data_IF_289864115280
#
_entry.id   IF_289864115280
#
_cell.length_a   1.000
_cell.length_b   1.000
_cell.length_c   1.000
_cell.angle_alpha   90.00
_cell.angle_beta   90.00
_cell.angle_gamma   90.00
#
_symmetry.space_group_name_H-M   'P 1'
#
loop_
_entity.id
_entity.type
_entity.pdbx_description
1 polymer ?
#
# COMPACT_ATOMS: atom_id res chain seq x y z
N UNK A 1 -11.11 13.47 25.40
CA UNK A 1 -10.86 13.11 25.03
C UNK A 1 -11.56 12.40 23.55
N UNK A 2 -11.28 13.03 22.60
CA UNK A 2 -12.10 13.12 21.29
C UNK A 2 -11.24 11.52 20.38
N UNK A 3 -12.73 11.19 20.76
CA UNK A 3 -13.18 10.16 19.61
C UNK A 3 -12.36 10.04 18.40
N UNK A 4 -11.36 9.35 18.21
CA UNK A 4 -10.68 9.57 16.58
C UNK A 4 -11.83 10.27 15.37
N UNK A 5 -12.11 11.06 15.27
CA UNK A 5 -13.19 11.67 14.19
C UNK A 5 -12.76 10.75 12.90
N UNK A 6 -13.52 10.30 12.33
CA UNK A 6 -13.33 9.79 10.88
C UNK A 6 -12.87 10.91 10.68
N UNK A 7 -11.45 10.25 9.75
CA UNK A 7 -10.84 11.49 8.91
C UNK A 7 -11.69 12.32 7.93
N UNK A 8 -11.86 13.13 8.15
CA UNK A 8 -12.53 14.28 7.02
C UNK A 8 -12.07 14.13 6.01
N UNK A 9 -13.17 13.54 4.64
CA UNK A 9 -12.55 13.37 3.33
C UNK A 9 -11.93 14.33 2.93
N UNK A 10 -10.51 13.91 2.11
CA UNK A 10 -9.62 15.20 1.61
C UNK A 10 -10.09 15.86 0.53
N UNK A 11 -9.64 17.11 -0.33
CA UNK A 11 -10.10 17.63 -0.93
C UNK A 11 -10.17 16.58 -2.52
N UNK A 12 -10.78 17.01 -3.51
CA UNK A 12 -10.91 16.17 -4.14
C UNK A 12 -10.14 16.05 -5.29
N UNK A 13 -8.79 17.07 -4.74
CA UNK A 13 -7.83 17.35 -5.71
C UNK A 13 -6.66 16.60 -4.75
N UNK A 14 -6.64 15.46 -4.26
CA UNK A 14 -5.81 14.67 -3.74
C UNK A 14 -4.94 13.65 -5.08
N UNK A 15 -3.50 13.24 -4.47
CA UNK A 15 -3.61 12.12 -4.94
C UNK A 15 -3.90 10.94 -4.11
N UNK A 16 -3.64 10.14 -4.77
CA UNK A 16 -4.48 8.33 -4.37
C UNK A 16 -3.13 7.27 -4.64
N UNK A 17 -3.00 6.85 -3.13
CA UNK A 17 -2.26 5.59 -2.97
C UNK A 17 -2.37 4.40 -2.46
N UNK A 18 -2.79 3.29 -3.49
CA UNK A 18 -2.94 2.17 -3.11
C UNK A 18 -1.72 1.31 -2.94
N UNK A 19 -1.44 1.14 -1.49
CA UNK A 19 -0.31 0.24 -1.33
C UNK A 19 -0.36 -1.49 -0.85
N UNK A 20 0.33 -2.05 -1.03
CA UNK A 20 0.26 -3.25 -0.36
C UNK A 20 1.63 -4.30 -1.03
N UNK A 21 2.34 -5.11 0.15
CA UNK A 21 3.32 -5.49 0.19
C UNK A 21 3.46 -7.02 1.03
N UNK A 22 3.97 -8.05 0.07
CA UNK A 22 4.28 -9.27 0.81
C UNK A 22 5.70 -10.24 1.02
N UNK A 23 6.14 -10.80 1.54
CA UNK A 23 7.19 -11.44 1.92
C UNK A 23 6.76 -13.15 1.55
N UNK A 24 7.51 -13.73 1.07
CA UNK A 24 7.93 -15.42 0.46
C UNK A 24 8.95 -15.69 0.66
N UNK A 25 9.05 -16.26 1.59
CA UNK A 25 8.39 -17.22 2.48
C UNK A 25 8.00 -15.99 3.32
N UNK A 26 7.24 -15.98 4.74
CA UNK A 26 7.30 -14.94 5.75
C UNK A 26 7.88 -15.38 6.70
N UNK A 27 8.80 -14.61 6.98
CA UNK A 27 9.93 -13.25 6.50
C UNK A 27 10.71 -13.86 5.53
N UNK A 28 10.97 -13.25 4.82
CA UNK A 28 12.08 -13.64 3.52
C UNK A 28 11.92 -12.54 2.17
N UNK A 29 11.93 -12.96 0.98
CA UNK A 29 11.71 -12.00 -0.12
C UNK A 29 10.78 -11.03 0.43
N UNK A 30 10.80 -9.87 -0.19
CA UNK A 30 9.65 -9.10 -0.28
C UNK A 30 9.78 -8.41 -1.75
N UNK A 31 7.66 -8.24 -2.34
CA UNK A 31 7.38 -7.68 -3.30
C UNK A 31 5.96 -6.38 -2.96
N UNK A 32 6.49 -5.12 -3.28
CA UNK A 32 6.09 -4.02 -3.21
C UNK A 32 5.38 -3.69 -4.49
N UNK A 33 4.14 -3.42 -4.12
CA UNK A 33 3.10 -3.07 -4.97
C UNK A 33 2.17 -1.82 -4.46
N UNK A 34 2.09 -0.78 -5.41
CA UNK A 34 1.47 0.02 -5.23
C UNK A 34 0.81 0.81 -6.64
N UNK A 35 -0.25 1.31 -6.75
CA UNK A 35 -0.88 1.90 -7.93
C UNK A 35 -1.18 3.53 -7.56
N UNK A 36 -0.69 4.28 -8.40
CA UNK A 36 -0.60 6.03 -7.57
C UNK A 36 -1.65 6.58 -8.75
N UNK A 37 -2.60 7.22 -8.52
CA UNK A 37 -3.71 7.39 -8.85
C UNK A 37 -3.76 9.18 -8.68
N UNK A 38 -3.43 10.09 -9.75
CA UNK A 38 -3.09 11.70 -10.02
C UNK A 38 -5.17 12.24 -9.40
N UNK A 39 -4.89 13.90 -9.30
CA UNK A 39 -5.93 14.29 -8.47
C UNK A 39 -7.14 14.58 -9.58
N UNK A 40 -6.88 14.03 -10.88
CA UNK A 40 -7.62 14.16 -11.62
C UNK A 40 -8.88 12.52 -12.01
N UNK A 41 -8.29 12.09 -11.32
CA UNK A 41 -8.74 10.37 -11.15
C UNK A 41 -8.05 9.39 -12.11
N UNK A 42 -6.90 9.58 -13.15
CA UNK A 42 -6.58 8.78 -13.83
C UNK A 42 -5.01 7.77 -13.04
N UNK A 43 -5.07 6.86 -13.46
CA UNK A 43 -3.99 5.94 -13.11
C UNK A 43 -2.71 7.06 -13.90
N UNK A 44 -1.73 6.57 -12.52
CA UNK A 44 -0.18 7.99 -12.97
C UNK A 44 0.82 7.08 -13.07
N UNK A 45 1.02 6.06 -12.13
CA UNK A 45 2.25 5.08 -12.04
C UNK A 45 2.07 3.38 -11.16
N UNK A 46 2.26 2.91 -11.56
CA UNK A 46 1.96 1.51 -10.90
C UNK A 46 3.81 1.16 -10.69
N UNK A 47 3.90 0.25 -9.28
CA UNK A 47 5.13 -0.28 -8.36
C UNK A 47 5.31 -1.65 -8.69
N UNK A 48 5.67 -2.31 -8.75
CA UNK A 48 6.08 -3.59 -8.89
C UNK A 48 7.43 -4.38 -8.49
N UNK A 49 7.95 -4.46 -7.27
CA UNK A 49 9.26 -4.45 -7.39
C UNK A 49 9.75 -5.46 -5.80
N UNK A 50 10.64 -6.15 -6.20
CA UNK A 50 11.10 -7.26 -5.30
C UNK A 50 12.27 -6.39 -4.69
N UNK A 51 12.43 -6.67 -3.07
CA UNK A 51 13.42 -6.57 -2.76
C UNK A 51 14.84 -7.61 -2.85
N UNK A 52 16.31 -6.77 -2.59
CA UNK A 52 17.21 -7.85 -2.35
C UNK A 52 17.77 -8.11 -1.23
N UNK A 53 16.70 -7.62 -0.01
CA UNK A 53 17.17 -8.04 1.06
C UNK A 53 15.69 -8.76 1.69
N UNK A 54 15.61 -9.27 3.01
CA UNK A 54 14.43 -10.36 3.31
C UNK A 54 13.92 -9.17 4.55
N UNK A 55 12.37 -9.43 4.75
CA UNK A 55 11.51 -8.78 5.69
C UNK A 55 10.54 -9.86 6.15
N UNK A 56 9.50 -9.41 6.80
CA UNK A 56 7.85 -9.76 7.29
C UNK A 56 7.08 -8.64 6.11
N UNK A 57 5.76 -9.34 6.38
CA UNK A 57 4.90 -8.87 5.52
C UNK A 57 4.34 -7.48 5.63
N UNK A 58 4.33 -6.70 6.99
CA UNK A 58 4.23 -5.76 7.44
C UNK A 58 5.53 -4.59 7.30
N UNK A 59 6.59 -5.14 7.10
CA UNK A 59 7.49 -4.35 6.73
C UNK A 59 7.67 -4.40 4.88
N UNK A 60 7.50 -5.27 4.51
CA UNK A 60 6.82 -5.11 2.82
C UNK A 60 5.96 -3.92 2.43
N UNK A 61 4.72 -4.00 3.79
CA UNK A 61 3.51 -2.95 3.01
C UNK A 61 4.30 -1.38 3.62
N UNK A 62 5.02 -1.78 4.63
CA UNK A 62 5.24 -0.38 4.85
C UNK A 62 6.82 0.27 3.54
N UNK A 63 7.27 -0.34 3.67
CA UNK A 63 8.00 -0.01 2.21
C UNK A 63 7.60 0.43 0.70
N UNK A 64 6.55 -0.58 0.54
CA UNK A 64 5.82 -0.48 -0.61
C UNK A 64 4.91 0.95 -0.53
N UNK A 65 4.48 1.64 0.45
CA UNK A 65 4.04 3.28 0.95
C UNK A 65 5.40 4.25 0.52
N UNK A 66 6.29 3.61 1.34
CA UNK A 66 7.86 4.88 1.34
C UNK A 66 7.88 4.89 -0.09
N UNK A 67 7.88 3.73 -0.96
CA UNK A 67 8.15 3.51 -2.51
C UNK A 67 7.50 4.57 -3.06
N UNK A 68 6.14 4.47 -2.87
CA UNK A 68 5.24 5.28 -3.44
C UNK A 68 5.62 6.63 -3.04
N UNK A 69 5.61 7.05 -2.17
CA UNK A 69 6.23 8.59 -1.73
C UNK A 69 6.94 9.31 -2.31
N UNK A 70 7.85 8.44 -2.53
CA UNK A 70 9.49 8.54 -2.59
C UNK A 70 8.94 8.79 -4.38
N UNK A 71 8.65 8.28 -4.92
CA UNK A 71 7.72 8.82 -6.59
C UNK A 71 7.38 9.64 -6.41
N UNK A 72 6.59 9.92 -5.45
CA UNK A 72 4.99 11.21 -5.63
C UNK A 72 6.66 12.36 -5.29
N UNK A 73 6.91 12.49 -4.45
CA UNK A 73 8.49 13.66 -4.08
C UNK A 73 8.97 13.64 -5.48
N UNK A 74 9.58 12.79 -6.41
CA UNK A 74 10.53 13.20 -7.43
C UNK A 74 9.73 13.75 -8.70
N UNK A 75 8.30 13.26 -8.67
CA UNK A 75 7.60 14.22 -9.73
C UNK A 75 7.52 15.78 -9.25
N UNK A 76 8.19 16.10 -8.38
CA UNK A 76 7.77 17.43 -8.24
C UNK A 76 6.62 17.95 -7.45
N UNK A 77 5.62 16.84 -6.99
CA UNK A 77 4.63 17.50 -6.34
C UNK A 77 4.84 18.44 -5.41
N UNK A 78 3.86 19.86 -5.02
CA UNK A 78 3.92 20.11 -3.95
C UNK A 78 3.65 19.82 -2.58
N UNK A 79 4.66 20.80 -1.87
CA UNK A 79 4.56 20.42 -0.64
C UNK A 79 3.03 20.71 0.17
N UNK A 80 2.05 21.08 -0.39
CA UNK A 80 1.23 21.58 0.30
C UNK A 80 -0.06 20.40 -0.68
N UNK A 81 0.20 19.45 -1.46
CA UNK A 81 -0.56 18.25 -1.95
C UNK A 81 -1.45 17.39 -1.08
N UNK A 82 -2.74 17.38 -1.30
CA UNK A 82 -3.18 16.53 -0.09
C UNK A 82 -2.72 14.97 -0.94
N UNK A 83 -2.64 14.14 0.05
CA UNK A 83 -2.60 12.23 -0.55
C UNK A 83 -3.67 11.56 0.95
N UNK A 84 -3.95 10.81 -0.61
CA UNK A 84 -4.79 9.86 0.40
C UNK A 84 -4.27 8.45 0.55
N UNK A 85 -4.09 7.65 1.22
CA UNK A 85 -3.29 6.62 1.19
C UNK A 85 -4.51 5.39 1.41
N UNK A 86 -4.52 4.28 1.30
CA UNK A 86 -5.29 2.51 0.78
C UNK A 86 -4.45 1.94 1.23
N UNK A 87 -4.91 0.92 2.76
CA UNK A 87 -3.87 -0.24 2.80
C UNK A 87 -5.16 -1.33 3.60
N UNK A 88 -4.92 -2.26 3.29
CA UNK A 88 -5.45 -3.15 3.75
C UNK A 88 -4.86 -3.91 4.67
N UNK A 89 -3.68 -3.47 5.14
CA UNK A 89 -3.01 -3.52 7.06
C UNK A 89 -3.69 -2.77 7.87
N UNK A 90 -4.27 -3.00 8.47
CA UNK A 90 -4.46 -2.39 9.65
C UNK A 90 -3.58 -2.08 10.76
N UNK A 91 -2.54 -2.89 10.83
CA UNK A 91 -1.38 -2.59 11.33
C UNK A 91 -0.80 -1.09 11.14
N UNK A 92 -0.65 -1.50 9.80
CA UNK A 92 0.07 -0.39 9.08
C UNK A 92 -0.37 1.14 9.48
N UNK A 93 -1.93 0.91 9.09
CA UNK A 93 -2.33 2.15 8.97
C UNK A 93 -2.80 2.69 10.62
N UNK A 94 -2.77 1.89 11.44
CA UNK A 94 -2.85 2.12 13.27
C UNK A 94 -1.53 2.60 13.04
N UNK A 95 -0.46 1.84 13.26
CA UNK A 95 0.97 2.45 13.39
C UNK A 95 1.09 3.66 12.93
N UNK A 96 0.82 4.37 11.40
CA UNK A 96 0.95 5.60 10.98
C UNK A 96 0.12 6.52 11.56
N UNK A 97 -0.89 5.93 11.89
CA UNK A 97 -1.88 7.08 12.22
C UNK A 97 -2.32 7.62 13.52
N UNK A 98 -1.39 6.72 14.40
CA UNK A 98 -1.67 7.13 16.03
C UNK A 98 -0.37 6.64 17.30
N UNK A 99 -0.18 7.43 17.76
CA UNK A 99 1.30 6.87 18.41
C UNK A 99 0.53 6.52 19.88
N UNK A 100 -0.58 5.97 19.71
CA UNK A 100 -0.97 5.67 20.94
C UNK A 100 -0.65 3.74 20.69
N UNK A 101 -0.49 3.56 19.45
CA UNK A 101 -0.54 2.17 19.23
C UNK A 101 0.96 1.72 19.49
N UNK A 102 1.09 0.77 20.34
CA UNK A 102 2.16 0.38 20.75
C UNK A 102 3.21 0.12 19.02
N UNK A 103 4.43 0.64 19.22
CA UNK A 103 5.19 0.31 17.75
C UNK A 103 5.47 -0.91 18.32
N UNK A 104 5.85 -1.76 16.73
CA UNK A 104 6.47 -2.85 16.49
C UNK A 104 7.84 -2.60 16.59
N UNK A 105 8.52 -2.95 17.38
CA UNK A 105 10.10 -2.15 18.15
C UNK A 105 11.23 -2.15 16.98
N UNK A 106 11.26 -3.58 16.51
CA UNK A 106 12.10 -4.01 14.98
C UNK A 106 11.56 -3.23 13.94
N UNK A 107 10.69 -2.82 13.75
CA UNK A 107 10.09 -1.54 12.58
C UNK A 107 10.24 -0.28 12.83
N UNK A 108 10.33 0.49 14.11
CA UNK A 108 10.01 1.28 14.72
C UNK A 108 10.94 2.47 13.49
N UNK A 109 12.51 2.66 13.48
CA UNK A 109 13.19 3.79 12.54
C UNK A 109 11.87 3.57 11.18
N UNK A 110 11.53 2.81 10.73
CA UNK A 110 10.95 2.70 9.32
C UNK A 110 9.86 3.16 9.26
N UNK A 111 9.12 3.20 10.23
CA UNK A 111 7.75 3.71 10.44
C UNK A 111 8.44 5.39 10.49
N UNK A 112 9.12 5.67 11.63
CA UNK A 112 9.67 7.10 11.70
C UNK A 112 10.14 7.58 10.17
N UNK A 113 10.89 7.31 9.52
CA UNK A 113 11.19 7.47 8.38
C UNK A 113 9.68 7.42 7.70
N UNK A 114 8.72 7.00 7.59
CA UNK A 114 7.75 7.09 6.88
C UNK A 114 6.96 8.00 6.76
N UNK A 115 6.83 8.44 8.53
CA UNK A 115 6.33 9.29 8.95
C UNK A 115 6.79 10.89 8.59
N UNK A 116 8.30 10.96 8.49
CA UNK A 116 8.75 12.00 8.01
C UNK A 116 8.29 12.03 6.61
N UNK A 117 8.54 11.13 5.71
CA UNK A 117 8.20 11.17 4.11
C UNK A 117 6.84 12.00 4.52
N UNK A 118 5.85 11.15 4.67
CA UNK A 118 4.40 11.81 5.20
C UNK A 118 4.33 13.91 4.92
N UNK A 119 4.97 13.82 6.51
CA UNK A 119 4.96 15.00 6.51
C UNK A 119 5.60 16.17 5.29
N UNK A 120 6.15 15.45 4.51
CA UNK A 120 6.98 16.46 3.15
C UNK A 120 5.16 17.01 2.53
N UNK A 121 4.28 16.48 2.45
CA UNK A 121 3.15 16.75 1.46
C UNK A 121 2.15 17.41 2.65
N UNK A 122 0.78 17.66 1.97
CA UNK A 122 -0.08 18.42 2.51
C UNK A 122 -0.70 16.92 3.61
N UNK A 123 -2.29 17.91 3.51
CA UNK A 123 -3.31 17.03 4.51
C UNK A 123 -2.70 15.36 3.99
N UNK A 124 -2.09 14.65 4.51
CA UNK A 124 -2.56 12.83 4.52
C UNK A 124 -3.45 12.03 5.10
N UNK A 125 -4.47 11.40 4.44
CA UNK A 125 -5.81 10.47 4.94
C UNK A 125 -4.36 8.94 4.82
N UNK A 126 -5.44 8.58 6.19
CA UNK A 126 -4.79 7.15 6.01
C UNK A 126 -6.06 6.22 6.07
N UNK A 127 -6.45 5.48 4.80
CA UNK A 127 -7.42 4.83 5.39
C UNK A 127 -7.51 3.02 5.22
N UNK A 128 -7.55 2.32 6.31
CA UNK A 128 -7.83 0.79 5.84
C UNK A 128 -9.23 0.51 5.08
N UNK A 129 -8.71 -0.49 4.41
CA UNK A 129 -9.79 -0.72 2.88
C UNK A 129 -9.48 -2.04 2.89
N UNK A 130 -10.74 -3.25 2.96
CA UNK A 130 -11.17 -4.40 2.76
C UNK A 130 -9.77 -4.89 1.58
N UNK A 131 -9.49 -6.24 1.91
CA UNK A 131 -8.68 -6.69 0.78
C UNK A 131 -8.93 -6.77 -0.88
N UNK A 132 -10.28 -7.37 -0.91
CA UNK A 132 -11.11 -6.90 -2.40
C UNK A 132 -10.79 -5.95 -2.73
N UNK A 133 -10.85 -4.83 -2.12
CA UNK A 133 -10.33 -3.69 -2.82
C UNK A 133 -9.28 -3.06 -2.88
N UNK A 134 -8.07 -3.83 -2.70
CA UNK A 134 -7.04 -3.29 -2.93
C UNK A 134 -6.01 -4.41 -3.74
N UNK A 135 -7.04 -5.08 -4.68
CA UNK A 135 -6.23 -6.25 -5.70
C UNK A 135 -5.71 -5.52 -6.55
N UNK A 136 -5.68 -4.23 -6.85
CA UNK A 136 -4.72 -3.89 -8.17
C UNK A 136 -2.93 -3.89 -7.61
N UNK A 137 -3.08 -3.57 -6.13
CA UNK A 137 -1.65 -3.30 -5.32
C UNK A 137 -0.99 -5.10 -4.76
N UNK A 138 -2.08 -5.70 -4.72
CA UNK A 138 -1.82 -6.99 -4.20
C UNK A 138 -0.97 -7.76 -5.56
N UNK A 139 -1.94 -7.68 -6.60
CA UNK A 139 -1.50 -8.32 -7.64
C UNK A 139 0.17 -7.46 -7.91
N UNK A 140 0.51 -6.25 -7.63
CA UNK A 140 1.96 -5.95 -8.40
C UNK A 140 2.87 -6.32 -7.44
N UNK A 141 2.39 -6.41 -6.30
CA UNK A 141 3.22 -6.50 -4.81
C UNK A 141 3.83 -8.35 -5.18
N UNK A 142 2.63 -8.98 -5.40
CA UNK A 142 3.04 -11.08 -5.76
C UNK A 142 3.58 -11.14 -7.33
N UNK A 143 2.87 -10.28 -7.86
CA UNK A 143 3.87 -10.24 -9.30
C UNK A 143 5.56 -10.17 -9.45
N UNK A 144 5.88 -8.84 -8.45
CA UNK A 144 7.25 -8.91 -8.44
C UNK A 144 8.45 -9.90 -7.88
N UNK A 145 7.67 -11.13 -6.90
CA UNK A 145 8.09 -12.18 -6.57
C UNK A 145 7.55 -13.41 -7.38
N UNK A 146 7.19 -12.97 -8.10
CA UNK A 146 6.88 -14.38 -9.33
C UNK A 146 5.46 -15.02 -8.82
N UNK A 147 4.51 -14.87 -7.64
CA UNK A 147 3.45 -15.45 -7.04
C UNK A 147 1.96 -14.43 -7.97
N UNK A 148 1.11 -15.50 -7.51
CA UNK A 148 -0.76 -15.18 -8.08
C UNK A 148 -0.77 -14.12 -7.35
N UNK A 149 -2.07 -13.52 -7.85
CA UNK A 149 -2.38 -12.64 -6.59
C UNK A 149 -3.12 -13.38 -5.67
N UNK A 150 -3.69 -12.94 -4.58
CA UNK A 150 -4.20 -13.16 -3.29
C UNK A 150 -5.66 -13.19 -3.86
N UNK A 151 -5.97 -12.00 -3.96
CA UNK A 151 -7.26 -11.93 -4.07
C UNK A 151 -8.06 -12.95 -5.31
N UNK A 152 -9.50 -13.22 -4.63
CA UNK A 152 -10.13 -13.95 -5.25
C UNK A 152 -10.43 -13.38 -6.75
N UNK A 153 -10.02 -14.19 -7.95
CA UNK A 153 -10.84 -14.09 -9.17
C UNK A 153 -12.50 -14.23 -8.95
N UNK A 154 -13.37 -13.24 -9.55
CA UNK A 154 -14.46 -13.58 -9.90
C UNK A 154 -14.82 -15.40 -9.91
N UNK A 155 -15.94 -15.93 -9.57
CA UNK A 155 -16.52 -17.12 -9.97
C UNK A 155 -17.14 -17.81 -11.06
N UNK A 156 -16.99 -16.50 -11.45
CA UNK A 156 -17.35 -16.81 -13.12
C UNK A 156 -15.81 -17.18 -14.04
N UNK A 157 -15.13 -15.60 -13.97
CA UNK A 157 -13.57 -16.27 -14.46
C UNK A 157 -12.70 -17.43 -13.38
N UNK A 158 -13.24 -17.78 -12.66
CA UNK A 158 -12.54 -19.26 -11.93
C UNK A 158 -12.98 -20.37 -12.81
N UNK A 159 -14.25 -20.09 -13.34
CA UNK A 159 -14.58 -21.77 -14.47
C UNK A 159 -13.96 -21.74 -15.31
N UNK A 160 -13.76 -20.60 -15.72
CA UNK A 160 -13.39 -20.37 -17.79
C UNK A 160 -11.65 -21.02 -17.36
N UNK A 161 -10.92 -20.51 -15.78
CA UNK A 161 -9.52 -21.04 -15.70
C UNK A 161 -9.60 -22.46 -15.75
N UNK A 162 -10.84 -23.38 -15.20
CA UNK A 162 -10.16 -24.68 -15.06
C UNK A 162 -9.55 -25.52 -16.67
N UNK A 163 -9.05 -25.90 -16.98
CA UNK A 163 -8.72 -26.51 -18.18
C UNK A 163 -9.40 -27.89 -18.26
N UNK A 164 -10.40 -28.28 -19.12
CA UNK A 164 -11.13 -29.37 -19.60
C UNK A 164 -10.41 -30.37 -19.64
N UNK A 165 -10.65 -31.08 -18.33
CA UNK A 165 -9.72 -32.42 -18.08
C UNK A 165 -9.65 -33.04 -19.35
N UNK A 166 -8.88 -33.59 -19.61
CA UNK A 166 -7.78 -34.52 -20.76
C UNK A 166 -8.56 -35.32 -20.23
N UNK A 167 -9.59 -36.05 -21.46
CA UNK A 167 -10.29 -37.63 -21.40
C UNK A 167 -8.88 -38.15 -22.12
#
# INVERSE_FOLDING_TARGET
>A
MTTPRAAAPLPAAAWVIHCDGSAWPNPGRMGLGAVLTGPDGTLRHQISEATTFTGCNNEAELRALMRALQWLAQQGVAASTPVQVFSDNSVLVAQLGTKATPPIARLAPLFDEARRQLQGFGPVGLQWIPRQRNGAADALARAALGLAPKTDIPHALRKKKRSPSQS
#
